data_IF_829126535545
#
_entry.id   IF_829126535545
#
_cell.length_a   1.000
_cell.length_b   1.000
_cell.length_c   1.000
_cell.angle_alpha   90.00
_cell.angle_beta   90.00
_cell.angle_gamma   90.00
#
_symmetry.space_group_name_H-M   'P 1'
#
loop_
_entity.id
_entity.type
_entity.pdbx_description
1 polymer ?
#
# COMPACT_ATOMS: atom_id res chain seq x y z
N UNK A 1 44.93 -0.74 76.20
CA UNK A 1 43.42 -0.29 75.10
C UNK A 1 43.94 0.34 73.97
N UNK A 2 43.44 -0.51 72.57
CA UNK A 2 42.11 -0.59 71.81
C UNK A 2 42.98 0.81 70.90
N UNK A 3 43.08 0.71 69.64
CA UNK A 3 42.08 -0.25 68.65
C UNK A 3 43.19 -0.33 67.21
N UNK A 4 43.47 -1.72 66.51
CA UNK A 4 43.39 -1.91 65.43
C UNK A 4 42.23 -1.05 64.18
N UNK A 5 42.39 -0.43 63.28
CA UNK A 5 41.71 -0.20 62.36
C UNK A 5 42.03 -0.78 61.12
N UNK A 6 41.42 -1.60 60.49
CA UNK A 6 41.69 -2.23 59.37
C UNK A 6 40.77 -1.13 58.43
N UNK A 7 41.94 -1.29 57.57
CA UNK A 7 41.43 -0.15 55.89
C UNK A 7 40.66 -1.21 55.00
N UNK A 8 39.62 -1.26 55.11
CA UNK A 8 39.07 -2.20 53.76
C UNK A 8 39.30 -1.53 52.27
N UNK A 9 39.60 -1.73 51.81
CA UNK A 9 39.55 -1.64 50.07
C UNK A 9 38.68 -2.04 49.29
N UNK A 10 37.72 -1.40 49.69
CA UNK A 10 36.32 -1.15 48.60
C UNK A 10 36.26 -1.38 47.34
N UNK A 11 36.65 -2.29 46.52
CA UNK A 11 36.59 -2.65 44.80
C UNK A 11 35.30 -2.17 44.64
N UNK A 12 34.89 -0.99 43.43
CA UNK A 12 34.04 -0.75 42.86
C UNK A 12 33.46 -1.85 42.13
N UNK A 13 32.53 -2.72 42.76
CA UNK A 13 31.90 -3.45 41.13
C UNK A 13 30.99 -2.37 40.26
N UNK A 14 31.52 -2.13 39.13
CA UNK A 14 31.18 -1.73 38.29
C UNK A 14 29.60 -2.83 37.76
N UNK A 15 28.75 -3.10 37.70
CA UNK A 15 27.76 -3.76 37.53
C UNK A 15 27.55 -2.99 36.25
N UNK A 16 28.37 -3.38 34.99
CA UNK A 16 27.77 -2.67 33.59
C UNK A 16 26.18 -3.27 33.40
N UNK A 17 25.15 -2.55 33.51
CA UNK A 17 24.06 -2.57 33.08
C UNK A 17 24.99 -2.88 31.54
N UNK A 18 24.34 -3.45 30.71
CA UNK A 18 24.27 -3.31 29.71
C UNK A 18 22.76 -3.19 29.45
N UNK A 19 22.43 -1.66 29.73
CA UNK A 19 20.89 -1.65 29.29
C UNK A 19 21.37 -1.47 27.12
N UNK A 20 20.28 -2.61 27.07
CA UNK A 20 20.41 -2.59 25.03
C UNK A 20 19.12 -1.74 25.00
N UNK A 21 19.26 -0.52 24.69
CA UNK A 21 19.03 0.50 24.08
C UNK A 21 18.36 -0.53 22.43
N UNK A 22 16.76 -1.09 22.73
CA UNK A 22 16.15 -1.28 21.85
C UNK A 22 16.44 -0.43 20.64
N UNK A 23 17.09 -0.30 19.97
CA UNK A 23 17.20 0.65 18.67
C UNK A 23 15.23 0.48 18.00
N UNK A 24 14.79 1.48 18.20
CA UNK A 24 13.25 1.56 17.66
C UNK A 24 14.05 1.99 16.07
N UNK A 25 13.69 0.70 15.19
CA UNK A 25 13.85 0.77 13.83
C UNK A 25 12.81 2.01 13.85
N UNK A 26 13.49 3.48 13.54
CA UNK A 26 12.43 4.15 12.69
C UNK A 26 12.28 3.77 11.13
N UNK A 27 10.81 3.47 10.74
CA UNK A 27 10.60 3.08 9.66
C UNK A 27 10.54 4.49 8.32
N UNK A 28 12.27 4.93 8.29
CA UNK A 28 12.04 6.44 7.92
C UNK A 28 10.94 6.53 6.73
N UNK A 29 9.90 7.26 6.55
CA UNK A 29 8.74 6.52 5.67
C UNK A 29 9.15 7.72 4.43
N UNK A 30 9.67 6.91 3.50
CA UNK A 30 9.86 7.54 1.80
C UNK A 30 8.89 7.72 1.64
N UNK A 31 9.28 9.05 0.54
CA UNK A 31 7.68 9.88 -0.23
C UNK A 31 8.25 10.16 -1.80
N UNK A 32 7.28 10.07 -2.62
CA UNK A 32 8.01 10.83 -4.02
C UNK A 32 6.60 12.00 -4.53
N UNK A 33 6.74 12.40 -5.05
CA UNK A 33 6.18 13.82 -5.53
C UNK A 33 5.79 13.54 -7.06
N UNK A 34 4.84 13.79 -7.12
CA UNK A 34 3.92 13.71 -8.36
C UNK A 34 4.03 14.80 -9.18
N UNK A 35 4.94 15.16 -10.00
CA UNK A 35 5.21 16.19 -10.51
C UNK A 35 4.23 17.13 -11.40
N UNK A 36 3.01 16.76 -11.71
CA UNK A 36 1.86 16.63 -12.41
C UNK A 36 1.19 18.06 -11.56
N UNK A 37 1.25 17.46 -10.22
CA UNK A 37 0.39 18.55 -9.36
C UNK A 37 0.83 18.67 -8.00
N UNK A 38 2.14 18.17 -7.36
CA UNK A 38 3.08 18.20 -6.40
C UNK A 38 2.80 17.78 -5.41
N UNK A 39 1.46 16.69 -5.83
CA UNK A 39 1.35 15.76 -4.26
C UNK A 39 2.05 14.73 -4.01
N UNK A 40 2.44 14.69 -2.78
CA UNK A 40 3.55 13.77 -2.32
C UNK A 40 2.74 12.17 -1.79
N UNK A 41 3.31 11.34 -2.30
CA UNK A 41 2.75 10.12 -2.26
C UNK A 41 3.95 9.18 -0.93
N UNK A 42 3.39 8.33 -0.07
CA UNK A 42 4.68 7.16 0.34
C UNK A 42 4.64 6.25 -0.17
N UNK A 43 5.85 5.60 0.11
CA UNK A 43 6.11 4.52 -1.08
C UNK A 43 6.93 3.55 -0.27
N UNK A 44 6.49 2.47 -0.73
CA UNK A 44 7.30 1.12 0.32
C UNK A 44 8.08 0.09 -0.65
N UNK A 45 9.34 0.07 -0.65
CA UNK A 45 10.29 -1.03 -1.49
C UNK A 45 9.87 -2.58 -1.00
N UNK A 46 9.14 -2.95 -1.90
CA UNK A 46 8.64 -4.61 -2.07
C UNK A 46 9.06 -5.20 -3.13
N UNK A 47 8.79 -6.47 -3.00
CA UNK A 47 9.65 -7.34 -4.72
C UNK A 47 11.04 -6.80 -5.61
N UNK A 48 11.57 -6.04 -4.94
CA UNK A 48 12.52 -4.97 -5.93
C UNK A 48 11.90 -4.21 -6.97
N UNK A 49 10.89 -3.77 -6.40
CA UNK A 49 9.81 -2.69 -6.98
C UNK A 49 9.47 -1.25 -5.98
N UNK A 50 9.51 -0.25 -6.00
CA UNK A 50 9.05 0.74 -5.16
C UNK A 50 7.62 0.96 -5.40
N UNK A 51 6.54 0.88 -4.49
CA UNK A 51 4.86 0.85 -4.42
C UNK A 51 5.01 2.37 -4.15
N UNK A 52 3.76 2.66 -4.84
CA UNK A 52 2.44 3.85 -3.88
C UNK A 52 2.16 3.09 -2.68
N UNK A 53 2.49 3.26 -1.55
CA UNK A 53 1.57 2.80 -0.05
C UNK A 53 -0.06 3.97 -0.20
N UNK A 54 0.29 4.86 -1.75
CA UNK A 54 -1.08 5.08 -0.96
C UNK A 54 -2.16 5.00 -2.63
N UNK A 55 -3.28 5.03 -2.68
CA UNK A 55 -4.10 5.13 -3.86
C UNK A 55 -3.44 6.40 -5.04
N UNK A 56 -3.74 6.58 -5.94
CA UNK A 56 -3.49 7.80 -6.80
C UNK A 56 -4.49 8.42 -6.47
N UNK A 57 -4.34 9.69 -6.37
CA UNK A 57 -5.10 10.94 -6.19
C UNK A 57 -4.64 11.97 -7.38
N UNK A 58 -4.45 11.83 -8.13
CA UNK A 58 -4.27 12.62 -9.76
C UNK A 58 -5.74 13.03 -10.10
N UNK A 59 -6.24 14.25 -10.06
CA UNK A 59 -7.31 14.78 -10.63
C UNK A 59 -7.08 14.55 -12.20
N UNK A 60 -7.93 13.72 -12.98
CA UNK A 60 -8.54 14.03 -14.36
C UNK A 60 -10.01 14.28 -14.55
N UNK A 61 -10.26 14.41 -15.81
CA UNK A 61 -11.95 14.75 -15.75
C UNK A 61 -12.71 13.68 -15.71
N UNK A 62 -12.04 12.45 -15.83
CA UNK A 62 -12.32 11.28 -15.57
C UNK A 62 -12.69 10.67 -14.78
N UNK A 63 -11.77 10.99 -13.78
CA UNK A 63 -11.61 10.42 -12.29
C UNK A 63 -12.74 11.02 -11.28
N UNK A 64 -12.94 10.08 -10.47
CA UNK A 64 -14.07 10.34 -9.16
C UNK A 64 -13.59 10.09 -7.91
N UNK A 65 -13.99 11.15 -6.71
CA UNK A 65 -13.73 10.88 -5.38
C UNK A 65 -13.75 9.58 -5.29
N UNK A 66 -13.84 9.02 -4.01
CA UNK A 66 -14.61 8.44 -3.47
C UNK A 66 -15.68 9.07 -2.68
N UNK A 67 -17.01 7.90 -2.67
CA UNK A 67 -18.03 8.80 -2.42
C UNK A 67 -18.58 9.73 -3.33
N UNK A 68 -17.88 10.72 -4.15
CA UNK A 68 -18.45 11.68 -4.60
C UNK A 68 -17.74 12.90 -3.49
N UNK A 69 -17.07 12.11 -2.71
CA UNK A 69 -16.36 13.29 -1.22
C UNK A 69 -15.47 13.72 -1.71
N UNK A 70 -14.79 15.45 -1.99
CA UNK A 70 -13.47 15.88 -1.94
C UNK A 70 -12.45 15.74 -0.98
N UNK A 71 -13.14 15.19 0.36
CA UNK A 71 -12.33 15.14 1.53
C UNK A 71 -11.68 14.01 1.72
N UNK A 72 -12.28 12.68 0.82
CA UNK A 72 -11.88 11.39 0.70
C UNK A 72 -10.94 11.28 -0.55
N UNK A 73 -11.25 11.76 -1.81
CA UNK A 73 -9.94 12.06 -2.18
C UNK A 73 -8.69 11.96 -1.24
N UNK A 74 -8.22 12.81 -0.31
CA UNK A 74 -7.17 12.60 0.13
C UNK A 74 -6.69 11.56 0.53
N UNK A 75 -7.48 10.56 1.35
CA UNK A 75 -7.60 9.53 1.93
C UNK A 75 -7.68 7.92 1.51
N UNK A 76 -8.63 7.98 0.61
CA UNK A 76 -8.97 7.06 -0.34
C UNK A 76 -8.31 6.51 -1.81
N UNK A 77 -7.81 8.25 -2.42
CA UNK A 77 -7.51 8.02 -3.47
C UNK A 77 -8.76 8.45 -4.40
N UNK A 78 -8.71 8.46 -5.76
CA UNK A 78 -9.38 8.66 -6.76
C UNK A 78 -9.56 6.97 -7.91
N UNK A 79 -10.58 7.25 -8.04
CA UNK A 79 -11.52 5.80 -8.61
C UNK A 79 -11.16 6.69 -10.37
N UNK A 80 -10.68 5.60 -11.31
CA UNK A 80 -10.14 6.25 -12.79
C UNK A 80 -10.93 4.95 -13.83
N UNK A 81 -11.25 5.92 -15.09
CA UNK A 81 -12.46 4.63 -16.25
C UNK A 81 -10.93 4.46 -16.69
N UNK A 82 -11.58 3.12 -17.68
CA UNK A 82 -10.65 2.21 -18.56
C UNK A 82 -9.48 3.22 -19.53
N UNK A 83 -10.05 4.30 -19.63
CA UNK A 83 -9.40 4.79 -20.85
C UNK A 83 -8.33 5.61 -20.00
N UNK A 84 -8.69 5.85 -19.20
CA UNK A 84 -6.57 6.83 -18.28
C UNK A 84 -6.08 5.96 -17.68
N UNK A 85 -6.32 4.43 -17.67
CA UNK A 85 -5.50 3.97 -16.46
C UNK A 85 -3.94 4.01 -17.16
N UNK A 86 -3.48 3.79 -18.64
CA UNK A 86 -2.02 4.08 -19.44
C UNK A 86 -1.22 5.49 -18.84
N UNK A 87 -1.86 6.30 -18.41
CA UNK A 87 -1.39 7.87 -18.64
C UNK A 87 -1.62 8.06 -17.14
N UNK A 88 -2.58 7.43 -16.10
CA UNK A 88 -3.13 7.79 -14.73
C UNK A 88 -1.49 7.80 -13.84
N UNK A 89 -0.70 7.01 -13.92
CA UNK A 89 0.42 7.07 -13.43
C UNK A 89 1.78 8.10 -13.53
N UNK A 90 2.51 8.59 -13.00
CA UNK A 90 3.40 9.96 -13.20
C UNK A 90 4.61 9.34 -14.14
N UNK A 91 5.28 10.11 -14.92
CA UNK A 91 6.31 9.44 -15.33
C UNK A 91 7.64 8.53 -14.86
N UNK A 92 8.29 7.56 -15.47
CA UNK A 92 8.75 6.99 -14.47
C UNK A 92 8.41 6.02 -13.49
N UNK A 93 6.75 5.93 -13.10
CA UNK A 93 5.91 5.14 -12.79
C UNK A 93 4.38 4.47 -14.04
N UNK A 94 4.43 3.26 -13.67
CA UNK A 94 3.59 1.97 -14.16
C UNK A 94 2.28 1.63 -13.57
N UNK A 95 1.38 1.51 -13.94
CA UNK A 95 0.43 0.16 -13.37
C UNK A 95 1.44 -1.36 -13.25
N UNK A 96 0.85 -1.92 -11.67
CA UNK A 96 1.52 -3.23 -11.66
C UNK A 96 0.92 -3.90 -12.72
N UNK A 97 1.86 -4.84 -13.08
CA UNK A 97 1.84 -5.93 -13.41
C UNK A 97 1.24 -7.52 -13.08
N UNK A 98 0.49 -8.24 -13.31
CA UNK A 98 0.30 -10.08 -12.78
C UNK A 98 1.65 -10.05 -11.81
N UNK A 99 2.88 -10.08 -12.91
CA UNK A 99 3.96 -10.90 -12.05
C UNK A 99 4.67 -9.45 -10.59
N UNK A 100 4.27 -8.36 -10.82
CA UNK A 100 4.52 -7.56 -9.72
C UNK A 100 3.30 -8.13 -8.50
N UNK A 101 2.14 -8.51 -8.72
CA UNK A 101 1.39 -9.08 -7.73
C UNK A 101 1.60 -10.15 -7.26
N UNK A 102 2.09 -11.45 -8.10
CA UNK A 102 2.13 -12.26 -7.64
C UNK A 102 3.55 -12.23 -6.88
N UNK A 103 4.89 -11.82 -7.15
CA UNK A 103 5.93 -11.22 -6.22
C UNK A 103 5.37 -10.85 -5.27
N UNK A 104 3.98 -9.78 -4.70
CA UNK A 104 3.49 -9.47 -3.19
C UNK A 104 2.90 -10.70 -2.47
N UNK A 105 2.26 -11.54 -3.48
CA UNK A 105 1.65 -12.83 -3.06
C UNK A 105 2.66 -13.20 -2.16
N UNK A 106 3.91 -14.00 -2.43
CA UNK A 106 5.01 -14.60 -2.00
C UNK A 106 5.32 -13.77 -0.94
N UNK A 107 5.83 -12.54 -1.10
CA UNK A 107 6.21 -11.52 -0.05
C UNK A 107 5.84 -11.91 1.40
N UNK A 108 3.58 -11.59 1.09
CA UNK A 108 3.03 -12.03 2.64
C UNK A 108 2.30 -13.26 2.91
N UNK A 109 2.74 -14.07 2.02
CA UNK A 109 2.43 -15.91 2.48
C UNK A 109 2.44 -16.12 3.71
N UNK A 110 3.12 -15.65 4.57
CA UNK A 110 3.29 -15.86 6.26
C UNK A 110 2.35 -14.70 6.70
N UNK A 111 2.26 -13.94 6.33
CA UNK A 111 1.43 -13.03 7.22
C UNK A 111 -0.47 -12.53 6.86
N UNK A 112 -0.75 -13.13 5.99
CA UNK A 112 -1.89 -13.23 4.84
C UNK A 112 -1.75 -11.74 4.01
N UNK A 113 -3.09 -11.45 3.46
CA UNK A 113 -3.46 -10.27 2.69
C UNK A 113 -3.68 -9.09 3.69
N UNK A 114 -4.01 -9.69 4.74
CA UNK A 114 -4.15 -8.51 5.93
C UNK A 114 -2.92 -7.68 6.09
N UNK A 115 -1.45 -7.91 5.87
CA UNK A 115 0.11 -7.75 5.79
C UNK A 115 -0.41 -6.19 4.87
N UNK A 116 -1.65 -6.36 3.92
CA UNK A 116 -1.26 -5.17 2.71
C UNK A 116 -2.29 -4.12 3.63
N UNK A 117 -3.32 -4.14 4.38
CA UNK A 117 -4.12 -3.69 4.51
C UNK A 117 -4.17 -2.85 5.47
N UNK A 118 -4.86 -1.15 4.99
CA UNK A 118 -4.77 0.02 5.75
C UNK A 118 -5.46 -0.65 6.81
N UNK A 119 -5.04 -0.10 8.49
CA UNK A 119 -6.16 -0.18 9.26
C UNK A 119 -7.39 0.55 9.91
N UNK A 120 -8.15 0.28 10.27
CA UNK A 120 -9.44 1.20 10.35
C UNK A 120 -10.57 1.55 9.44
N UNK A 121 -9.92 1.35 8.13
CA UNK A 121 -11.01 1.32 7.07
C UNK A 121 -11.57 0.30 6.59
N UNK A 122 -11.02 -1.23 6.83
CA UNK A 122 -11.94 -1.97 5.80
C UNK A 122 -13.08 -2.52 7.60
N UNK A 123 -14.56 -2.79 7.25
CA UNK A 123 -15.20 -2.57 7.31
C UNK A 123 -15.76 -4.65 8.38
N UNK A 124 -14.76 -5.43 7.88
CA UNK A 124 -14.84 -6.80 8.28
C UNK A 124 -13.32 -6.93 8.34
N UNK A 125 -12.16 -6.24 9.10
CA UNK A 125 -11.25 -6.83 9.06
C UNK A 125 -10.59 -6.08 10.37
N UNK A 126 -10.94 -6.81 11.48
CA UNK A 126 -9.90 -6.71 12.34
C UNK A 126 -8.40 -7.15 12.55
N UNK A 127 -7.93 -7.71 11.57
CA UNK A 127 -6.46 -7.94 11.23
C UNK A 127 -5.39 -7.31 10.57
N UNK A 128 -6.44 -5.98 9.98
CA UNK A 128 -5.50 -5.54 9.45
C UNK A 128 -3.88 -5.01 9.27
N UNK A 129 -2.90 -5.21 9.56
CA UNK A 129 -1.94 -5.07 10.48
C UNK A 129 -1.16 -3.87 9.56
N UNK A 130 -0.67 -3.71 8.30
CA UNK A 130 -0.46 -3.34 7.45
C UNK A 130 1.30 -3.34 7.30
N UNK A 131 1.64 -4.61 8.31
CA UNK A 131 3.16 -4.84 8.67
C UNK A 131 3.70 -4.64 7.15
N UNK A 132 3.32 -5.01 5.81
CA UNK A 132 3.98 -4.65 5.06
C UNK A 132 4.41 -2.97 4.20
N UNK A 133 3.29 -1.98 4.81
CA UNK A 133 3.54 -0.86 4.87
C UNK A 133 2.43 -0.88 3.56
N UNK A 134 2.08 -1.33 2.97
CA UNK A 134 1.52 -1.50 0.95
C UNK A 134 0.30 -0.18 1.53
N UNK A 135 -0.33 -0.48 2.40
CA UNK A 135 -1.83 0.07 3.02
C UNK A 135 -2.92 0.32 2.07
N UNK A 136 -2.79 -0.98 1.48
CA UNK A 136 -4.49 -1.08 0.51
C UNK A 136 -5.86 -0.41 1.42
N UNK A 137 -6.46 0.11 0.71
CA UNK A 137 -8.13 0.81 1.12
C UNK A 137 -8.70 0.03 0.53
N UNK A 138 -10.48 -0.52 0.66
CA UNK A 138 -11.23 -1.17 0.46
C UNK A 138 -12.31 0.00 -0.17
N UNK A 139 -11.66 0.69 -1.04
CA UNK A 139 -12.44 1.31 -2.39
C UNK A 139 -13.33 1.03 -2.84
N UNK A 140 -13.82 -0.46 -3.01
CA UNK A 140 -14.66 -1.14 -3.82
C UNK A 140 -14.33 -0.19 -5.09
N UNK A 141 -15.59 0.19 -6.03
CA UNK A 141 -15.43 0.68 -7.45
C UNK A 141 -16.96 1.28 -7.76
N UNK A 142 -17.21 2.15 -8.63
CA UNK A 142 -17.78 2.90 -9.15
C UNK A 142 -18.63 2.52 -10.71
N UNK A 143 -19.65 1.81 -10.50
CA UNK A 143 -20.23 1.39 -12.06
C UNK A 143 -21.15 2.72 -12.03
N UNK A 144 -21.17 2.97 -12.95
CA UNK A 144 -21.86 4.31 -13.39
C UNK A 144 -21.56 5.43 -12.45
N UNK A 145 -22.58 5.73 -11.68
CA UNK A 145 -23.24 6.33 -10.99
C UNK A 145 -23.29 5.75 -9.38
N UNK A 146 -22.76 4.55 -8.91
CA UNK A 146 -23.35 3.91 -7.79
C UNK A 146 -21.77 3.16 -7.39
N UNK A 147 -21.45 3.26 -5.93
CA UNK A 147 -20.50 2.72 -5.43
C UNK A 147 -21.05 1.28 -5.20
N UNK A 148 -19.61 0.24 -5.14
CA UNK A 148 -20.07 -1.15 -4.87
C UNK A 148 -19.04 -1.71 -4.19
N UNK A 149 -19.16 -2.62 -3.50
CA UNK A 149 -18.02 -3.04 -2.42
C UNK A 149 -17.03 -2.25 -1.36
N UNK A 150 -17.95 -0.76 -1.06
CA UNK A 150 -17.30 0.28 -0.49
C UNK A 150 -17.10 -0.52 1.12
N UNK A 151 -15.81 -0.30 1.79
CA UNK A 151 -15.69 -0.79 3.07
C UNK A 151 -15.02 -2.13 2.98
N UNK A 152 -15.31 -2.97 2.16
CA UNK A 152 -15.22 -4.80 2.06
C UNK A 152 -14.05 -4.59 0.99
N UNK A 153 -14.01 -4.51 -0.40
CA UNK A 153 -12.74 -4.89 -0.90
C UNK A 153 -12.07 -3.73 -1.45
N UNK A 154 -11.02 -3.71 -1.76
CA UNK A 154 -10.26 -3.22 -2.69
C UNK A 154 -10.09 -3.90 -4.01
N UNK A 155 -10.14 -2.63 -5.21
CA UNK A 155 -10.86 -2.89 -6.02
C UNK A 155 -9.73 -2.06 -7.06
N UNK A 156 -8.48 -2.68 -7.80
CA UNK A 156 -7.46 -1.56 -8.48
C UNK A 156 -7.18 -2.51 -9.42
N UNK A 157 -7.33 -1.38 -10.96
CA UNK A 157 -6.58 -1.81 -12.33
C UNK A 157 -5.00 -2.20 -11.99
N UNK A 158 -5.10 -3.32 -12.69
CA UNK A 158 -3.08 -3.48 -13.21
C UNK A 158 -3.09 -4.11 -14.37
N UNK A 159 -1.83 -3.83 -14.90
CA UNK A 159 -1.63 -4.10 -16.79
C UNK A 159 -1.32 -5.83 -16.87
N UNK A 160 -2.01 -6.30 -17.47
CA UNK A 160 -1.92 -7.55 -17.84
C UNK A 160 -1.07 -7.62 -19.16
N UNK A 161 0.16 -8.39 -19.28
CA UNK A 161 1.14 -8.78 -20.17
C UNK A 161 0.08 -10.13 -21.62
N UNK A 162 -1.54 -9.46 -21.73
CA UNK A 162 -1.52 -10.73 -22.50
C UNK A 162 -1.86 -10.18 -23.82
N UNK A 163 -1.96 -10.65 -24.90
CA UNK A 163 -2.04 -9.92 -26.38
C UNK A 163 -3.57 -10.00 -26.44
N UNK A 164 -4.59 -10.15 -25.85
CA UNK A 164 -5.97 -9.95 -25.50
C UNK A 164 -6.66 -9.05 -25.60
N UNK A 165 -6.09 -7.57 -24.85
CA UNK A 165 -6.89 -6.61 -24.85
C UNK A 165 -8.04 -6.41 -23.98
N UNK A 166 -7.87 -7.66 -23.31
CA UNK A 166 -8.30 -7.80 -22.12
C UNK A 166 -8.13 -7.03 -20.46
N UNK A 167 -8.75 -6.14 -19.95
CA UNK A 167 -8.38 -5.13 -19.12
C UNK A 167 -8.74 -5.29 -17.45
N UNK A 168 -7.59 -5.41 -17.07
CA UNK A 168 -8.13 -6.94 -15.73
C UNK A 168 -7.58 -5.65 -14.40
N UNK A 169 -8.47 -6.17 -13.52
CA UNK A 169 -8.57 -5.89 -12.49
C UNK A 169 -8.72 -7.23 -11.57
N UNK A 170 -8.33 -6.85 -10.07
CA UNK A 170 -8.47 -8.06 -8.86
C UNK A 170 -9.46 -7.34 -7.80
N UNK A 171 -10.36 -7.75 -7.36
CA UNK A 171 -10.47 -7.36 -5.95
C UNK A 171 -9.95 -8.04 -4.66
N UNK A 172 -9.09 -7.68 -3.66
CA UNK A 172 -8.78 -7.88 -2.33
C UNK A 172 -9.85 -8.18 -1.44
N UNK A 173 -10.00 -9.05 -0.41
CA UNK A 173 -11.38 -8.88 -0.17
C UNK A 173 -10.74 -9.16 1.55
N UNK A 174 -11.67 -8.39 2.66
CA UNK A 174 -11.34 -8.39 4.29
C UNK A 174 -11.43 -10.31 4.68
N UNK A 175 -12.18 -10.71 3.83
CA UNK A 175 -12.89 -12.19 4.41
C UNK A 175 -12.10 -13.32 3.77
N UNK A 176 -10.52 -13.86 4.46
CA UNK A 176 -9.67 -14.87 3.89
C UNK A 176 -10.44 -15.88 3.08
N UNK A 177 -10.22 -15.25 1.58
CA UNK A 177 -10.19 -16.44 0.80
C UNK A 177 -9.49 -16.68 0.71
N UNK A 178 -9.19 -18.22 -0.05
CA UNK A 178 -8.74 -18.76 -0.88
C UNK A 178 -6.61 -18.39 -1.60
N UNK A 179 -7.93 -17.64 -2.46
CA UNK A 179 -6.55 -16.42 -2.60
C UNK A 179 -6.99 -14.82 -2.69
N UNK A 180 -5.62 -14.63 -2.37
CA UNK A 180 -5.61 -13.10 -1.97
C UNK A 180 -6.33 -11.73 -2.60
N UNK A 181 -5.57 -12.12 -4.48
CA UNK A 181 -6.41 -11.39 -5.19
C UNK A 181 -6.80 -12.14 -6.42
N UNK A 182 -7.49 -11.98 -6.59
CA UNK A 182 -8.91 -12.56 -7.56
C UNK A 182 -8.85 -12.13 -8.96
N UNK A 183 -7.96 -12.07 -9.53
CA UNK A 183 -8.14 -11.45 -11.08
C UNK A 183 -8.84 -11.83 -11.81
N UNK A 184 -9.61 -10.67 -12.10
CA UNK A 184 -10.78 -11.26 -13.83
C UNK A 184 -10.72 -9.74 -14.57
N UNK A 185 -11.66 -10.34 -15.79
CA UNK A 185 -12.02 -9.29 -16.82
C UNK A 185 -13.29 -9.60 -16.85
N UNK A 186 -14.31 -8.16 -17.30
CA UNK A 186 -15.53 -7.80 -17.63
C UNK A 186 -15.40 -7.46 -19.06
N UNK A 187 -16.19 -8.24 -19.91
CA UNK A 187 -16.43 -8.03 -21.70
C UNK A 187 -17.50 -6.60 -21.67
N UNK A 188 -16.98 -5.48 -21.96
CA UNK A 188 -18.35 -4.36 -22.26
C UNK A 188 -18.22 -4.22 -20.86
N UNK A 189 -18.42 -4.60 -19.76
CA UNK A 189 -19.19 -3.19 -18.63
C UNK A 189 -18.00 -2.65 -18.13
N UNK A 190 -16.73 -3.28 -18.43
CA UNK A 190 -15.59 -2.24 -17.72
C UNK A 190 -15.22 -1.00 -17.87
N UNK A 191 -16.28 -0.49 -19.29
CA UNK A 191 -15.89 0.57 -19.92
C UNK A 191 -16.81 1.69 -19.22
N UNK A 192 -17.86 1.22 -18.05
CA UNK A 192 -18.61 2.08 -17.11
C UNK A 192 -18.28 1.95 -15.85
N UNK A 193 -17.12 1.54 -15.27
CA UNK A 193 -16.67 0.77 -14.16
C UNK A 193 -15.22 1.94 -14.03
N UNK A 194 -15.15 2.24 -12.77
CA UNK A 194 -13.92 3.10 -12.13
C UNK A 194 -13.48 2.41 -10.92
N UNK A 195 -11.65 1.83 -10.63
CA UNK A 195 -11.13 1.40 -10.21
C UNK A 195 -10.26 2.54 -9.76
N UNK A 196 -9.61 2.20 -8.52
CA UNK A 196 -8.27 2.19 -7.77
C UNK A 196 -7.33 2.34 -8.65
N UNK A 197 -6.11 3.33 -8.80
CA UNK A 197 -5.28 3.23 -9.73
C UNK A 197 -3.95 2.99 -8.15
N UNK A 198 -3.01 2.05 -8.54
CA UNK A 198 -1.07 2.20 -7.46
C UNK A 198 -0.49 2.01 -8.17
N UNK A 199 0.88 2.86 -7.98
CA UNK A 199 1.95 2.92 -9.04
C UNK A 199 3.09 2.11 -8.79
N UNK A 200 3.68 1.62 -9.69
CA UNK A 200 4.98 1.28 -9.31
C UNK A 200 6.12 1.61 -9.69
N UNK A 201 7.56 2.01 -9.80
CA UNK A 201 8.22 2.10 -10.06
C UNK A 201 9.72 1.41 -9.96
N UNK A 202 9.95 0.98 -11.07
CA UNK A 202 12.12 -0.16 -10.55
C UNK A 202 12.90 1.33 -9.85
N UNK A 203 13.98 0.54 -9.38
CA UNK A 203 14.79 1.49 -8.52
C UNK A 203 15.47 2.56 -9.64
N UNK A 204 15.48 2.67 -10.74
CA UNK A 204 16.35 3.35 -11.77
C UNK A 204 15.74 4.77 -11.56
N UNK A 205 14.46 4.80 -11.27
CA UNK A 205 13.35 6.01 -11.79
C UNK A 205 13.13 7.01 -10.77
N UNK A 206 13.59 6.32 -9.20
CA UNK A 206 13.38 7.46 -8.00
C UNK A 206 13.99 8.91 -8.62
N UNK A 207 13.60 9.79 -8.77
CA UNK A 207 13.68 11.39 -8.80
C UNK A 207 14.60 11.58 -7.16
N UNK A 208 16.17 11.79 -7.74
CA UNK A 208 16.64 12.49 -6.71
C UNK A 208 16.15 13.60 -5.79
#
# INVERSE_FOLDING_TARGET
MNKNRLVALLTPIFLSSTIGLAQKVQKDSQTTVDPRDGQSYPIVQLGGLYWFAANLNFETQGSDCYEDDLIKCGDWGRLYPLEEIHTACPEGWRLPSTEDWDILKEIIEENGVQALYKPDHWKNNEEASNSSGLSLVPSGFKHKRKFQLQYINSTIWFNENTNQGSHWHFHTDGNNNADPFYFHTHDGEVFVRKFAIRCVCENAYLPE
#
